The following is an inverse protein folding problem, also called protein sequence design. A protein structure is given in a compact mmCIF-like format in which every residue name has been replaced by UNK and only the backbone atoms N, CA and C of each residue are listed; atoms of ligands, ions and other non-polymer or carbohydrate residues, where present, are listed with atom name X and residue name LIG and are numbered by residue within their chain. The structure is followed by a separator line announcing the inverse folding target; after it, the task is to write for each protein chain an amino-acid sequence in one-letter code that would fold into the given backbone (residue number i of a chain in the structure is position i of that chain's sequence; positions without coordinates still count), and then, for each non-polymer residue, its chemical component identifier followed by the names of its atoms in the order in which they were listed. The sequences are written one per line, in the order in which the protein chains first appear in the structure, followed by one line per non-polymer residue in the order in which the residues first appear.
data_IF_466719779287
#
_entry.id   IF_466719779287
#
_cell.length_a   1.000
_cell.length_b   1.000
_cell.length_c   1.000
_cell.angle_alpha   90.00
_cell.angle_beta   90.00
_cell.angle_gamma   90.00
#
_symmetry.space_group_name_H-M   'P 1'
#
loop_
_entity.id
_entity.type
_entity.pdbx_description
1 polymer ?
#
# COMPACT_ATOMS: atom_id res chain seq x y z
N UNK A 1 1.74 -41.38 -1.53
CA UNK A 1 0.58 -39.88 -1.37
C UNK A 1 1.32 -39.23 -2.17
N UNK A 2 -0.13 -38.16 -2.59
CA UNK A 2 0.41 -37.42 -3.50
C UNK A 2 -0.27 -36.09 -2.25
N UNK A 3 1.18 -35.14 -2.43
CA UNK A 3 0.62 -33.93 -1.37
C UNK A 3 0.29 -33.28 -2.78
N UNK A 4 -1.55 -33.35 -2.83
CA UNK A 4 -1.96 -32.28 -3.69
C UNK A 4 -1.99 -30.89 -2.81
N UNK A 5 -0.23 -29.82 -3.36
CA UNK A 5 -0.85 -28.97 -2.73
C UNK A 5 -1.86 -28.26 -3.61
N UNK A 6 -3.02 -27.78 -2.72
CA UNK A 6 -3.81 -27.06 -3.39
C UNK A 6 -3.35 -25.87 -3.38
N UNK A 7 -3.24 -25.65 -5.15
CA UNK A 7 -2.42 -24.16 -5.49
C UNK A 7 -3.50 -23.58 -5.59
N UNK A 8 -4.73 -23.17 -4.52
CA UNK A 8 -5.04 -22.16 -4.02
C UNK A 8 -3.72 -20.42 -4.61
N UNK A 9 -4.28 -20.09 -5.34
CA UNK A 9 -3.42 -18.73 -6.15
C UNK A 9 -4.17 -17.83 -4.65
N UNK A 10 -2.82 -17.55 -3.85
CA UNK A 10 -2.81 -17.03 -2.74
C UNK A 10 -3.34 -15.05 -3.37
N UNK A 11 -4.57 -14.70 -2.53
CA UNK A 11 -4.62 -13.24 -3.28
C UNK A 11 -3.77 -12.73 -3.07
N UNK A 12 -3.51 -11.96 -4.24
CA UNK A 12 -2.89 -10.76 -4.71
C UNK A 12 -3.39 -9.42 -4.86
N UNK A 13 -2.95 -8.84 -4.05
CA UNK A 13 -2.92 -7.17 -4.55
C UNK A 13 -2.16 -6.22 -5.63
N UNK A 14 -2.50 -5.94 -6.41
CA UNK A 14 -2.06 -4.69 -6.94
C UNK A 14 -1.56 -3.56 -5.89
N UNK A 15 -0.54 -2.71 -6.14
CA UNK A 15 -0.60 -2.19 -4.84
C UNK A 15 0.48 -0.62 -5.15
N UNK A 16 0.10 0.10 -5.26
CA UNK A 16 0.79 1.14 -5.43
C UNK A 16 1.30 1.90 -3.92
N UNK A 17 2.74 1.95 -4.16
CA UNK A 17 3.92 2.11 -3.12
C UNK A 17 4.55 3.48 -3.02
N UNK A 18 5.35 4.23 -2.55
CA UNK A 18 6.28 4.87 -2.66
C UNK A 18 7.40 4.45 -2.60
N UNK A 19 8.58 4.54 -3.76
CA UNK A 19 9.96 3.85 -3.28
C UNK A 19 10.27 4.35 -1.96
N UNK A 20 10.73 5.70 -1.97
CA UNK A 20 10.96 6.42 -0.77
C UNK A 20 10.39 6.19 0.47
N UNK A 21 9.80 5.18 0.53
CA UNK A 21 8.94 5.47 2.05
C UNK A 21 9.85 3.99 2.68
N UNK A 22 10.33 3.01 2.09
CA UNK A 22 11.32 2.45 2.29
C UNK A 22 12.50 2.21 2.58
N UNK A 23 13.38 1.77 4.24
CA UNK A 23 14.55 1.79 4.72
C UNK A 23 15.24 1.05 3.76
N UNK A 24 14.83 0.46 3.04
CA UNK A 24 15.60 -0.44 1.78
C UNK A 24 14.51 -0.48 0.76
N UNK A 25 14.86 0.39 -0.46
CA UNK A 25 13.71 0.54 -1.29
C UNK A 25 14.18 -0.76 -2.48
N UNK A 26 14.94 -1.98 -2.75
CA UNK A 26 15.77 -3.20 -3.32
C UNK A 26 15.01 -3.60 -3.10
N UNK A 27 14.20 -4.03 -1.66
CA UNK A 27 12.85 -5.12 -1.38
C UNK A 27 11.57 -4.97 -2.44
N UNK A 28 11.54 -3.73 -3.34
CA UNK A 28 10.70 -3.31 -4.76
C UNK A 28 11.07 -4.32 -5.26
N UNK A 29 12.63 -4.45 -5.73
CA UNK A 29 12.39 -5.39 -7.37
C UNK A 29 13.00 -6.25 -6.91
N UNK A 30 12.88 -6.98 -5.83
CA UNK A 30 12.78 -8.39 -5.95
C UNK A 30 11.05 -8.73 -5.88
N UNK A 31 10.11 -7.64 -6.08
CA UNK A 31 8.67 -8.22 -5.89
C UNK A 31 8.85 -7.53 -7.29
N UNK A 32 9.70 -7.43 -8.56
CA UNK A 32 9.76 -6.71 -9.82
C UNK A 32 8.70 -5.87 -10.29
N UNK A 33 8.97 -4.76 -9.37
CA UNK A 33 8.48 -3.32 -9.09
C UNK A 33 8.54 -2.51 -9.86
N UNK A 34 7.23 -2.39 -10.74
CA UNK A 34 7.37 -1.30 -11.88
C UNK A 34 6.94 0.20 -11.46
N UNK A 35 7.56 0.74 -11.96
CA UNK A 35 7.72 2.44 -11.57
C UNK A 35 6.17 3.36 -12.34
N UNK A 36 5.60 3.72 -12.06
CA UNK A 36 4.13 4.02 -12.65
C UNK A 36 4.36 5.62 -12.54
N UNK A 37 4.75 6.37 -12.03
CA UNK A 37 5.43 7.69 -11.78
C UNK A 37 6.71 8.09 -11.11
N UNK A 38 7.47 8.87 -11.88
CA UNK A 38 9.07 9.84 -11.36
C UNK A 38 9.11 11.18 -10.81
N UNK A 39 9.16 10.83 -9.95
CA UNK A 39 9.12 12.36 -9.47
C UNK A 39 10.17 13.29 -10.11
N UNK A 40 10.49 14.19 -10.61
CA UNK A 40 11.12 14.99 -11.24
C UNK A 40 12.40 15.95 -10.35
N UNK A 41 11.78 16.35 -8.88
CA UNK A 41 12.41 16.61 -8.14
C UNK A 41 13.33 16.00 -7.18
N UNK A 42 13.45 14.74 -7.39
CA UNK A 42 13.93 13.65 -6.83
C UNK A 42 13.89 12.35 -6.60
N UNK A 43 14.84 12.46 -7.10
CA UNK A 43 15.12 10.57 -8.35
C UNK A 43 15.38 9.16 -6.96
N UNK A 44 15.15 9.47 -5.97
CA UNK A 44 14.72 8.55 -4.89
C UNK A 44 13.09 8.64 -4.54
N UNK A 45 12.59 9.24 -5.18
CA UNK A 45 10.96 9.24 -4.52
C UNK A 45 10.12 8.86 -6.16
N UNK A 46 9.60 7.46 -6.51
CA UNK A 46 9.14 7.10 -7.37
C UNK A 46 7.76 6.19 -6.65
N UNK A 47 6.32 6.21 -7.34
CA UNK A 47 5.53 5.63 -7.14
C UNK A 47 5.50 4.22 -7.75
N UNK A 48 5.77 3.29 -7.58
CA UNK A 48 5.88 1.85 -7.92
C UNK A 48 4.79 0.90 -7.83
N UNK A 49 4.23 0.12 -8.90
CA UNK A 49 3.41 -1.21 -8.77
C UNK A 49 3.94 -2.35 -8.27
N UNK A 50 3.76 -2.93 -7.46
CA UNK A 50 3.70 -4.09 -7.10
C UNK A 50 2.66 -5.20 -7.24
N UNK A 51 3.04 -6.53 -7.27
CA UNK A 51 2.02 -7.36 -7.07
C UNK A 51 2.35 -8.36 -6.17
N UNK A 52 1.21 -8.20 -5.10
CA UNK A 52 1.78 -8.61 -3.56
C UNK A 52 0.65 -9.56 -3.11
N UNK A 53 0.92 -10.60 -2.03
CA UNK A 53 0.08 -11.10 -1.12
C UNK A 53 -0.09 -10.20 0.36
N UNK A 54 -0.92 -10.25 0.78
CA UNK A 54 -1.35 -9.92 2.40
C UNK A 54 -0.05 -9.75 3.30
N UNK A 55 0.59 -11.11 3.35
CA UNK A 55 1.74 -11.88 4.13
C UNK A 55 2.68 -10.54 3.27
N UNK A 56 2.98 -10.63 2.00
CA UNK A 56 4.22 -9.30 1.88
C UNK A 56 3.85 -8.11 1.79
N UNK A 57 2.55 -7.28 1.96
CA UNK A 57 1.84 -6.15 2.65
C UNK A 57 2.53 -6.45 3.93
N UNK A 58 2.39 -7.42 4.87
CA UNK A 58 2.79 -6.99 6.06
C UNK A 58 4.28 -7.35 6.32
N UNK A 59 4.98 -7.58 5.24
CA UNK A 59 6.56 -7.38 5.21
C UNK A 59 6.84 -6.23 4.81
N UNK A 60 6.46 -5.58 3.80
CA UNK A 60 6.22 -4.17 3.70
C UNK A 60 6.51 -3.15 4.27
N UNK A 61 5.39 -3.04 5.29
CA UNK A 61 5.02 -2.77 6.45
C UNK A 61 5.72 -2.37 7.08
N UNK A 62 6.85 -3.39 7.66
CA UNK A 62 8.06 -3.51 8.43
C UNK A 62 8.92 -2.62 8.41
N UNK A 63 9.45 -2.31 6.79
CA UNK A 63 10.14 -1.67 6.07
C UNK A 63 10.06 -0.38 5.98
N UNK A 64 8.72 -0.04 5.98
CA UNK A 64 8.70 1.31 5.50
C UNK A 64 9.15 2.71 6.90
N UNK A 65 9.63 3.68 6.43
CA UNK A 65 10.12 4.69 7.62
C UNK A 65 9.00 5.39 7.67
N UNK A 66 9.35 6.40 8.76
CA UNK A 66 8.43 7.62 9.13
C UNK A 66 8.77 8.39 7.50
N UNK A 67 8.03 9.50 7.60
CA UNK A 67 8.02 10.38 6.52
C UNK A 67 8.78 11.04 6.78
N UNK A 68 9.54 11.65 5.37
CA UNK A 68 11.12 12.11 5.72
C UNK A 68 11.19 13.31 5.94
N UNK A 69 9.95 14.12 5.71
CA UNK A 69 9.61 15.66 5.96
C UNK A 69 9.29 15.73 7.27
N UNK A 70 8.49 14.37 7.55
CA UNK A 70 7.94 14.69 9.13
C UNK A 70 7.81 13.46 9.77
N UNK A 71 8.62 12.93 10.32
CA UNK A 71 8.88 11.60 11.10
C UNK A 71 7.61 11.36 12.00
N UNK A 72 6.75 11.86 12.08
CA UNK A 72 5.29 11.86 13.32
C UNK A 72 4.24 11.22 11.77
N UNK A 73 4.62 11.49 10.50
CA UNK A 73 3.42 10.92 9.97
C UNK A 73 3.86 9.61 9.37
N UNK A 74 2.98 8.37 9.39
CA UNK A 74 3.22 7.44 8.75
C UNK A 74 3.14 7.25 7.46
N UNK A 75 3.36 6.10 6.71
CA UNK A 75 3.73 5.83 5.38
C UNK A 75 2.56 5.24 4.94
N UNK A 76 1.50 5.08 3.70
CA UNK A 76 0.83 4.04 3.29
C UNK A 76 0.82 3.58 2.06
N UNK A 77 0.29 2.57 2.11
CA UNK A 77 -0.08 2.31 0.18
C UNK A 77 -1.40 1.28 -0.04
N UNK A 78 -1.86 1.70 -1.31
CA UNK A 78 -3.37 1.68 -1.40
C UNK A 78 -3.09 0.98 -2.98
N UNK A 79 -4.41 -0.11 -3.52
CA UNK A 79 -4.01 -1.02 -4.78
C UNK A 79 -5.68 -1.11 -4.36
N UNK A 80 -5.67 -2.76 -5.29
CA UNK A 80 -6.66 -3.22 -5.57
C UNK A 80 -6.37 -4.84 -5.69
N UNK A 81 -7.63 -5.57 -5.42
CA UNK A 81 -7.15 -7.37 -5.38
C UNK A 81 -6.85 -7.36 -7.34
N UNK A 82 -5.88 -7.92 -7.92
CA UNK A 82 -5.86 -7.78 -9.30
C UNK A 82 -7.25 -8.24 -10.59
N UNK A 83 -7.57 -9.22 -9.81
CA UNK A 83 -9.10 -10.26 -10.08
C UNK A 83 -10.13 -9.35 -10.34
N UNK A 84 -10.42 -8.24 -9.13
CA UNK A 84 -11.51 -7.61 -8.69
C UNK A 84 -10.81 -5.86 -8.66
N UNK A 85 -11.18 -5.11 -9.82
CA UNK A 85 -10.74 -3.50 -9.63
C UNK A 85 -12.05 -3.03 -7.96
N UNK A 86 -12.74 -3.85 -7.94
CA UNK A 86 -13.77 -2.98 -6.58
C UNK A 86 -13.83 -3.25 -5.67
N UNK A 87 -12.55 -4.30 -5.18
CA UNK A 87 -11.97 -4.80 -4.01
C UNK A 87 -10.85 -3.78 -3.71
N UNK A 88 -10.78 -2.62 -2.80
CA UNK A 88 -9.58 -1.56 -2.88
C UNK A 88 -9.41 -2.56 -1.28
N UNK A 89 -7.51 -1.87 -0.96
CA UNK A 89 -7.19 -2.55 -0.16
C UNK A 89 -6.03 -0.88 0.29
N UNK A 90 -6.07 -0.80 1.20
CA UNK A 90 -5.40 0.12 2.15
C UNK A 90 -4.37 0.02 3.16
N UNK A 91 -2.97 -0.02 3.34
CA UNK A 91 -2.35 -0.14 4.34
C UNK A 91 -1.48 0.30 4.98
N UNK A 92 -1.41 1.03 6.17
CA UNK A 92 -0.51 2.00 6.74
C UNK A 92 0.67 1.37 7.11
N UNK A 93 2.11 2.07 7.41
CA UNK A 93 3.19 1.59 7.66
C UNK A 93 2.88 0.54 9.10
N UNK A 94 3.82 0.49 9.83
CA UNK A 94 3.70 -0.73 10.64
C UNK A 94 3.72 0.50 12.42
N UNK A 95 3.97 1.89 11.59
CA UNK A 95 4.99 3.14 12.90
C UNK A 95 3.81 4.00 12.69
N UNK A 96 2.21 3.64 12.55
CA UNK A 96 1.02 4.06 12.68
C UNK A 96 0.74 4.25 14.23
N UNK A 97 1.17 3.59 15.29
CA UNK A 97 0.87 3.75 16.47
C UNK A 97 -0.37 2.56 16.77
N UNK A 98 -0.43 1.45 15.79
CA UNK A 98 -1.58 0.13 16.07
C UNK A 98 -0.97 -0.98 15.13
N UNK A 99 0.25 -1.09 14.47
CA UNK A 99 1.18 -2.17 14.00
C UNK A 99 0.89 -2.01 12.57
N UNK A 100 0.65 -0.98 11.83
CA UNK A 100 0.49 -0.81 10.50
C UNK A 100 -1.37 -1.56 10.16
N UNK A 101 -2.06 -0.66 10.41
CA UNK A 101 -3.53 -1.27 9.47
C UNK A 101 -3.60 -1.46 8.36
N UNK A 102 -4.48 -1.99 8.16
CA UNK A 102 -5.07 -3.02 6.95
C UNK A 102 -6.67 -2.73 6.89
N UNK A 103 -7.38 -1.96 5.72
CA UNK A 103 -8.48 -1.97 5.24
C UNK A 103 -8.70 -2.70 4.34
N UNK A 104 -9.37 -3.30 4.06
CA UNK A 104 -10.24 -4.31 3.04
C UNK A 104 -11.38 -3.70 2.25
N UNK A 105 -11.97 -3.21 1.48
CA UNK A 105 -13.63 -2.51 1.32
C UNK A 105 -13.90 -2.73 -0.34
N UNK A 106 -15.07 -2.63 -0.36
CA UNK A 106 -15.69 -2.30 -1.56
C UNK A 106 -15.62 -1.17 -2.28
N UNK A 107 -15.21 -0.50 -3.65
CA UNK A 107 -15.19 1.10 -3.93
C UNK A 107 -16.39 1.62 -3.63
N UNK A 108 -17.78 0.48 -3.78
CA UNK A 108 -18.85 1.81 -3.61
C UNK A 108 -19.15 2.13 -2.01
N UNK A 109 -18.18 1.53 -1.32
CA UNK A 109 -18.82 1.31 0.15
C UNK A 109 -18.27 2.95 0.85
N UNK A 110 -18.69 4.32 0.50
CA UNK A 110 -18.73 5.30 0.72
C UNK A 110 -18.49 5.46 2.01
N UNK A 111 -19.13 4.66 2.91
CA UNK A 111 -18.98 5.13 4.57
C UNK A 111 -17.58 4.30 4.93
N UNK A 112 -17.51 3.23 4.27
CA UNK A 112 -16.04 2.62 4.71
C UNK A 112 -14.58 3.47 4.03
N UNK A 113 -14.66 3.92 2.74
CA UNK A 113 -14.06 4.91 2.42
C UNK A 113 -13.71 6.07 3.23
N UNK A 114 -14.74 6.62 3.61
CA UNK A 114 -14.37 7.59 4.81
C UNK A 114 -14.28 7.37 5.92
N UNK A 115 -14.32 5.71 6.56
CA UNK A 115 -13.92 5.57 7.35
C UNK A 115 -12.08 5.64 7.74
N UNK A 116 -11.27 5.08 6.13
CA UNK A 116 -10.35 5.00 5.63
C UNK A 116 -9.72 5.66 5.67
N UNK A 117 -10.26 7.36 5.58
CA UNK A 117 -9.90 8.58 4.99
C UNK A 117 -9.68 9.37 6.51
N UNK A 118 -11.21 9.44 7.56
CA UNK A 118 -10.88 9.84 8.76
C UNK A 118 -9.50 9.48 9.37
N UNK A 119 -9.47 8.22 9.46
CA UNK A 119 -7.94 7.05 10.29
C UNK A 119 -6.95 8.02 9.58
N UNK A 120 -6.24 7.97 8.42
CA UNK A 120 -4.91 8.20 7.69
C UNK A 120 -5.47 9.84 8.40
N UNK A 121 -6.13 10.58 8.21
CA UNK A 121 -6.23 12.48 8.54
C UNK A 121 -5.93 12.18 10.29
N UNK A 122 -6.57 11.11 11.02
CA UNK A 122 -5.72 10.83 12.56
C UNK A 122 -4.36 10.44 12.69
N UNK A 123 -3.76 10.05 11.53
CA UNK A 123 -2.31 10.19 11.77
C UNK A 123 -1.83 10.73 11.49
N UNK A 124 -1.88 11.99 10.69
CA UNK A 124 -1.58 13.32 10.20
C UNK A 124 -1.49 13.06 8.69
N UNK A 125 -1.96 12.16 8.36
CA UNK A 125 -1.43 12.62 6.22
C UNK A 125 -3.05 13.32 6.07
N UNK A 126 -2.11 14.31 4.81
CA UNK A 126 -3.79 15.20 4.51
C UNK A 126 -4.52 14.42 3.12
N UNK A 127 -5.91 14.66 3.56
CA UNK A 127 -7.00 14.22 2.67
C UNK A 127 -6.59 14.26 1.50
N UNK A 128 -5.80 15.34 0.70
CA UNK A 128 -6.09 15.71 -0.50
C UNK A 128 -4.98 14.41 -0.92
N UNK A 129 -3.98 14.02 -0.54
CA UNK A 129 -3.28 12.89 -0.96
C UNK A 129 -3.72 11.53 -0.86
N UNK A 130 -4.82 11.50 0.04
CA UNK A 130 -5.89 10.13 0.33
C UNK A 130 -6.87 9.62 -1.00
N UNK A 131 -6.97 10.06 -2.33
CA UNK A 131 -7.87 9.64 -3.53
C UNK A 131 -7.65 8.36 -3.83
N UNK A 132 -8.35 7.77 -3.08
CA UNK A 132 -9.48 5.98 -3.09
C UNK A 132 -9.60 5.79 -4.24
N UNK A 133 -10.92 6.31 -4.59
CA UNK A 133 -11.96 6.23 -5.79
C UNK A 133 -11.26 6.53 -7.30
N UNK A 134 -9.98 6.95 -7.26
CA UNK A 134 -9.46 7.64 -8.94
C UNK A 134 -8.45 6.18 -8.99
N UNK A 135 -8.00 5.03 -7.97
CA UNK A 135 -7.19 4.23 -8.18
C UNK A 135 -7.43 3.68 -9.62
N UNK A 136 -6.69 3.24 -10.45
CA UNK A 136 -6.70 2.59 -11.79
C UNK A 136 -5.22 2.76 -12.41
N UNK A 137 -4.68 2.11 -12.32
CA UNK A 137 -2.91 1.64 -12.86
C UNK A 137 -2.77 0.47 -12.88
#
# INVERSE_FOLDING_TARGET
MKNEFDTSSEVKYKMRVVRGAFINPSILDELEAKTIESFEKDAWISIDEVSVTLRQIKELQGQMTKHYDDPNIPWYMDGYRENDKNELIVAFGADDGEGGRIFQLNRDAKNKIKEVIDYGISKGIPKEQMDFDQIDF
#
